data_IF_132693068788
#
_entry.id   IF_132693068788
#
_cell.length_a   1.000
_cell.length_b   1.000
_cell.length_c   1.000
_cell.angle_alpha   90.00
_cell.angle_beta   90.00
_cell.angle_gamma   90.00
#
_symmetry.space_group_name_H-M   'P 1'
#
loop_
_entity.id
_entity.type
_entity.pdbx_description
1 polymer ?
#
# COMPACT_ATOMS: atom_id res chain seq x y z
N UNK A 1 -87.49 40.01 18.96
CA UNK A 1 -86.04 40.10 19.38
C UNK A 1 -85.11 39.82 20.62
N UNK A 2 -86.11 38.76 21.37
CA UNK A 2 -84.91 37.99 22.07
C UNK A 2 -84.00 36.72 21.83
N UNK A 3 -84.33 36.37 20.13
CA UNK A 3 -84.05 34.99 19.93
C UNK A 3 -82.75 35.08 19.13
N UNK A 4 -82.85 36.37 18.38
CA UNK A 4 -81.55 36.62 18.16
C UNK A 4 -80.08 37.03 18.82
N UNK A 5 -80.01 37.37 19.78
CA UNK A 5 -79.30 37.35 20.99
C UNK A 5 -78.76 36.16 20.74
N UNK A 6 -79.21 35.38 21.09
CA UNK A 6 -78.47 33.81 21.90
C UNK A 6 -77.86 33.29 20.54
N UNK A 7 -78.10 33.73 19.04
CA UNK A 7 -77.61 33.26 18.00
C UNK A 7 -76.48 34.18 18.16
N UNK A 8 -76.20 35.34 18.17
CA UNK A 8 -75.00 36.17 18.22
C UNK A 8 -74.17 35.68 19.31
N UNK A 9 -74.52 35.03 20.75
CA UNK A 9 -73.36 34.62 21.54
C UNK A 9 -73.19 33.70 21.21
N UNK A 10 -74.13 32.25 20.24
CA UNK A 10 -73.28 31.22 19.88
C UNK A 10 -72.25 31.28 18.97
N UNK A 11 -71.88 32.00 17.98
CA UNK A 11 -70.91 32.70 17.21
C UNK A 11 -69.89 33.37 17.37
N UNK A 12 -70.23 33.85 18.61
CA UNK A 12 -68.97 34.72 19.30
C UNK A 12 -68.40 34.06 20.42
N UNK A 13 -68.91 32.80 20.91
CA UNK A 13 -68.25 31.84 21.74
C UNK A 13 -67.32 30.59 20.14
N UNK A 14 -68.47 30.69 19.01
CA UNK A 14 -67.66 29.64 18.05
C UNK A 14 -66.15 30.11 17.44
N UNK A 15 -66.21 31.55 16.92
CA UNK A 15 -65.34 32.45 16.80
C UNK A 15 -64.10 32.61 17.96
N UNK A 16 -64.68 32.66 19.17
CA UNK A 16 -63.44 32.61 20.19
C UNK A 16 -62.87 31.08 20.61
N UNK A 17 -63.62 30.08 20.39
CA UNK A 17 -62.98 28.36 20.51
C UNK A 17 -62.23 28.95 19.34
N UNK A 18 -62.39 29.00 18.17
CA UNK A 18 -61.81 28.87 16.72
C UNK A 18 -60.32 29.49 16.91
N UNK A 19 -60.33 30.71 17.25
CA UNK A 19 -59.02 31.55 17.82
C UNK A 19 -58.25 30.90 18.54
N UNK A 20 -58.64 30.27 19.83
CA UNK A 20 -58.26 29.65 21.14
C UNK A 20 -57.50 27.99 20.58
N UNK A 21 -58.59 27.68 19.65
CA UNK A 21 -57.45 26.57 19.00
C UNK A 21 -57.15 26.96 17.88
N UNK A 22 -57.32 28.05 17.13
CA UNK A 22 -55.67 28.18 16.09
C UNK A 22 -54.63 28.70 16.89
N UNK A 23 -54.54 29.39 18.22
CA UNK A 23 -53.77 30.21 18.75
C UNK A 23 -52.96 28.28 19.03
N UNK A 24 -53.80 27.33 20.12
CA UNK A 24 -53.15 26.22 20.28
C UNK A 24 -52.25 25.73 19.34
N UNK A 25 -53.10 25.72 17.91
CA UNK A 25 -52.56 24.30 16.82
C UNK A 25 -51.13 24.93 16.51
N UNK A 26 -50.77 26.13 16.61
CA UNK A 26 -49.82 27.17 15.62
C UNK A 26 -48.45 27.28 16.94
N UNK A 27 -48.53 26.48 18.02
CA UNK A 27 -47.62 26.23 18.97
C UNK A 27 -46.43 25.12 17.91
N UNK A 28 -44.97 25.35 17.42
CA UNK A 28 -44.03 25.30 16.65
C UNK A 28 -43.38 24.20 17.93
N UNK A 29 -43.61 22.61 17.53
CA UNK A 29 -42.70 21.62 18.22
C UNK A 29 -40.81 22.05 18.77
N UNK A 30 -41.03 22.18 20.17
CA UNK A 30 -39.69 21.87 20.68
C UNK A 30 -38.80 21.98 19.79
N UNK A 31 -37.65 22.73 19.82
CA UNK A 31 -36.24 22.18 19.02
C UNK A 31 -35.46 21.30 19.91
N UNK A 32 -35.18 20.07 19.87
CA UNK A 32 -34.10 18.93 20.83
C UNK A 32 -32.80 19.31 19.78
N UNK A 33 -32.06 19.65 20.99
CA UNK A 33 -30.16 19.51 20.79
C UNK A 33 -29.64 18.11 20.79
N UNK A 34 -28.97 17.89 19.79
CA UNK A 34 -27.89 16.57 20.47
C UNK A 34 -26.97 16.81 21.03
N UNK A 35 -26.47 16.82 21.92
CA UNK A 35 -25.20 17.19 22.77
C UNK A 35 -24.24 15.85 22.46
N UNK A 36 -23.17 15.98 22.66
CA UNK A 36 -22.01 14.99 22.74
C UNK A 36 -20.92 15.67 23.62
N UNK A 37 -20.43 14.94 25.09
CA UNK A 37 -19.76 15.11 25.37
C UNK A 37 -18.42 14.87 24.88
N UNK A 38 -16.96 15.67 24.58
CA UNK A 38 -15.65 15.36 24.41
C UNK A 38 -15.22 14.11 25.26
N UNK A 39 -14.72 12.88 24.63
CA UNK A 39 -14.13 12.00 25.34
C UNK A 39 -12.73 11.48 24.78
N UNK A 40 -11.86 11.25 25.56
CA UNK A 40 -10.87 10.61 25.53
C UNK A 40 -10.88 9.49 24.14
N UNK A 41 -9.82 9.24 23.29
CA UNK A 41 -9.75 8.23 22.82
C UNK A 41 -8.83 8.10 21.25
N UNK A 42 -8.91 7.38 20.52
CA UNK A 42 -7.74 6.89 19.41
C UNK A 42 -8.35 7.55 18.37
N UNK A 43 -7.13 8.31 18.00
CA UNK A 43 -7.75 8.81 16.41
C UNK A 43 -6.32 8.55 15.49
N UNK A 44 -6.50 8.19 13.84
CA UNK A 44 -5.67 7.92 12.81
C UNK A 44 -5.79 8.38 11.71
N UNK A 45 -5.13 9.23 11.06
CA UNK A 45 -5.65 8.88 9.74
C UNK A 45 -5.00 7.89 8.86
N UNK A 46 -5.63 7.36 7.80
CA UNK A 46 -5.02 5.93 7.63
C UNK A 46 -5.50 5.52 6.42
N UNK A 47 -4.61 5.09 5.31
CA UNK A 47 -4.49 4.99 3.65
C UNK A 47 -4.88 3.50 3.51
N UNK A 48 -5.56 3.61 3.29
CA UNK A 48 -6.15 1.74 2.62
C UNK A 48 -5.40 1.42 1.21
N UNK A 49 -5.03 0.43 0.64
CA UNK A 49 -4.35 -0.29 0.01
C UNK A 49 -4.79 -1.97 -0.06
N UNK A 50 -4.40 -2.14 -1.10
CA UNK A 50 -4.55 -3.84 -1.94
C UNK A 50 -3.26 -3.88 -1.93
N UNK A 51 -2.42 -5.41 -1.64
CA UNK A 51 -1.45 -5.98 -2.17
C UNK A 51 -1.55 -7.64 -2.40
N UNK A 52 0.05 -8.10 -2.29
CA UNK A 52 0.14 -9.26 -2.13
C UNK A 52 1.23 -9.67 -1.49
N UNK A 53 0.86 -10.82 -0.71
CA UNK A 53 2.16 -11.43 -0.13
C UNK A 53 3.14 -12.18 -0.79
N UNK A 54 3.97 -11.83 -0.64
CA UNK A 54 5.56 -12.94 -1.16
C UNK A 54 6.30 -13.09 -0.33
N UNK A 55 7.38 -14.19 -0.01
CA UNK A 55 8.53 -14.19 0.62
C UNK A 55 9.46 -13.10 0.26
N UNK A 56 10.30 -12.51 1.07
CA UNK A 56 10.85 -11.31 0.96
C UNK A 56 12.32 -12.38 0.28
N UNK A 57 12.84 -13.24 0.11
CA UNK A 57 14.20 -13.68 -1.05
C UNK A 57 13.46 -14.68 -1.62
N UNK A 58 13.65 -14.19 -2.69
CA UNK A 58 13.51 -15.87 -4.37
C UNK A 58 14.24 -16.06 -5.24
N UNK A 59 14.44 -17.05 -5.24
CA UNK A 59 15.47 -17.23 -5.96
C UNK A 59 14.73 -17.70 -7.77
N UNK A 60 14.84 -17.82 -8.91
CA UNK A 60 14.18 -18.09 -10.29
C UNK A 60 15.68 -19.30 -10.69
N UNK A 61 15.27 -20.22 -10.13
CA UNK A 61 16.50 -21.13 -11.15
C UNK A 61 16.38 -21.93 -12.68
N UNK A 62 17.07 -21.64 -13.65
CA UNK A 62 16.75 -21.67 -15.02
C UNK A 62 17.82 -22.93 -15.40
N UNK A 63 18.10 -22.71 -16.77
CA UNK A 63 19.21 -23.69 -17.40
C UNK A 63 19.87 -22.95 -18.34
N UNK A 64 21.57 -23.13 -17.95
CA UNK A 64 22.21 -22.27 -19.14
C UNK A 64 22.45 -23.53 -20.44
N UNK A 65 22.08 -24.39 -20.82
CA UNK A 65 21.99 -25.22 -21.65
C UNK A 65 20.66 -25.43 -22.12
N UNK A 66 20.52 -25.88 -23.77
CA UNK A 66 19.42 -26.42 -23.88
C UNK A 66 19.56 -28.03 -24.14
N UNK A 67 18.43 -28.91 -23.59
CA UNK A 67 18.08 -30.06 -23.94
C UNK A 67 16.42 -30.53 -23.43
N UNK A 68 16.38 -31.43 -23.05
CA UNK A 68 14.95 -32.28 -23.15
C UNK A 68 15.13 -32.59 -21.64
N UNK A 69 14.06 -32.35 -20.45
CA UNK A 69 14.13 -32.50 -19.07
C UNK A 69 13.82 -34.06 -18.88
N UNK A 70 14.86 -35.20 -18.56
CA UNK A 70 14.97 -36.46 -17.91
C UNK A 70 14.33 -36.58 -17.04
N UNK A 71 14.98 -36.17 -15.54
CA UNK A 71 14.47 -36.14 -14.46
C UNK A 71 14.24 -35.36 -13.75
N UNK A 72 13.10 -34.86 -12.86
CA UNK A 72 13.04 -33.88 -11.75
C UNK A 72 12.84 -34.83 -10.43
N UNK A 73 13.85 -34.20 -9.52
CA UNK A 73 13.87 -34.39 -7.81
C UNK A 73 13.26 -33.77 -7.25
N UNK A 74 12.58 -32.94 -7.44
CA UNK A 74 12.05 -32.24 -6.55
C UNK A 74 10.84 -31.23 -6.93
N UNK A 75 10.25 -31.68 -6.24
CA UNK A 75 8.32 -31.40 -6.98
C UNK A 75 8.08 -29.77 -5.81
N UNK A 76 6.82 -29.25 -5.92
CA UNK A 76 5.84 -28.44 -5.43
C UNK A 76 5.90 -28.54 -3.46
N UNK A 77 6.51 -27.26 -2.83
CA UNK A 77 6.50 -27.55 -1.39
C UNK A 77 7.76 -28.37 -0.84
N UNK A 78 8.66 -28.72 -1.68
CA UNK A 78 9.55 -30.03 -1.30
C UNK A 78 10.92 -28.72 -1.09
N UNK A 79 11.17 -28.91 0.72
CA UNK A 79 12.30 -28.35 0.99
C UNK A 79 13.81 -29.01 -0.07
N UNK A 80 14.38 -27.83 -0.39
CA UNK A 80 15.90 -28.02 -0.54
C UNK A 80 17.06 -27.22 0.50
N UNK A 81 18.39 -27.89 0.11
CA UNK A 81 19.49 -27.42 0.32
C UNK A 81 20.53 -27.01 -0.58
N UNK A 82 21.24 -26.12 -0.87
CA UNK A 82 22.19 -25.07 -1.46
C UNK A 82 22.61 -26.66 -2.13
N UNK A 83 23.03 -26.68 -3.08
CA UNK A 83 24.28 -27.57 -4.80
C UNK A 83 23.09 -28.83 -4.14
N UNK A 84 22.00 -28.51 -3.94
CA UNK A 84 21.21 -30.09 -3.99
C UNK A 84 20.61 -30.54 -5.38
N UNK A 85 20.50 -31.54 -6.45
CA UNK A 85 20.14 -31.69 -7.39
C UNK A 85 18.59 -31.99 -7.41
N UNK A 86 17.93 -30.68 -8.23
CA UNK A 86 16.64 -30.78 -8.30
C UNK A 86 15.87 -30.78 -9.73
N UNK A 87 16.41 -30.90 -10.92
CA UNK A 87 16.49 -31.57 -12.18
C UNK A 87 17.85 -32.44 -13.11
N UNK A 88 17.39 -32.82 -14.08
CA UNK A 88 18.56 -33.05 -14.35
C UNK A 88 18.25 -32.93 -16.40
N UNK A 89 18.60 -32.64 -17.01
CA UNK A 89 18.29 -32.44 -18.86
C UNK A 89 19.04 -33.89 -19.52
N UNK A 90 18.82 -33.88 -20.75
CA UNK A 90 19.57 -35.65 -21.29
C UNK A 90 20.96 -35.18 -21.82
N UNK A 91 21.79 -35.50 -21.12
CA UNK A 91 23.30 -35.88 -21.25
C UNK A 91 24.22 -36.14 -22.36
N UNK A 92 22.93 -36.98 -22.94
CA UNK A 92 23.33 -38.08 -24.27
C UNK A 92 24.20 -36.92 -25.47
N UNK A 93 23.94 -36.22 -25.72
CA UNK A 93 24.32 -35.42 -26.55
C UNK A 93 26.02 -34.63 -26.50
N UNK A 94 25.60 -33.65 -25.48
CA UNK A 94 26.62 -33.34 -24.43
C UNK A 94 27.69 -34.39 -23.76
N UNK A 95 27.46 -35.21 -24.01
CA UNK A 95 28.53 -36.66 -23.22
C UNK A 95 28.92 -36.74 -24.33
N UNK A 96 28.32 -37.34 -25.93
CA UNK A 96 29.08 -37.62 -27.11
C UNK A 96 29.86 -36.23 -27.02
N UNK A 97 29.83 -35.12 -27.05
CA UNK A 97 30.74 -34.26 -27.52
C UNK A 97 31.91 -34.44 -26.79
N UNK A 98 31.61 -34.57 -25.18
CA UNK A 98 32.84 -34.34 -24.41
C UNK A 98 33.85 -35.90 -24.55
N UNK A 99 33.16 -36.54 -25.12
CA UNK A 99 34.10 -38.24 -25.44
C UNK A 99 34.81 -37.79 -26.45
N UNK A 100 34.13 -37.10 -27.70
CA UNK A 100 35.01 -36.72 -28.65
C UNK A 100 35.85 -35.34 -28.69
N UNK A 101 35.62 -34.77 -27.95
CA UNK A 101 37.20 -33.46 -27.71
C UNK A 101 38.32 -34.49 -26.69
N UNK A 102 37.99 -35.51 -25.91
CA UNK A 102 38.75 -36.33 -25.16
C UNK A 102 39.40 -36.88 -25.86
N UNK A 103 38.86 -37.95 -27.16
CA UNK A 103 39.33 -38.34 -27.76
C UNK A 103 40.80 -37.71 -29.33
N UNK A 104 39.82 -36.35 -29.46
CA UNK A 104 41.06 -35.62 -29.81
C UNK A 104 42.40 -34.99 -29.23
N UNK A 105 41.68 -34.56 -27.80
CA UNK A 105 42.85 -34.26 -27.11
C UNK A 105 44.08 -35.49 -27.07
N UNK A 106 43.47 -36.66 -26.89
CA UNK A 106 44.52 -37.88 -26.89
C UNK A 106 45.64 -37.97 -28.09
N UNK A 107 44.52 -37.56 -29.46
CA UNK A 107 45.30 -37.75 -30.41
C UNK A 107 46.12 -36.08 -30.81
N UNK A 108 45.99 -35.50 -30.05
CA UNK A 108 47.04 -34.29 -29.85
C UNK A 108 48.29 -34.66 -29.39
N UNK A 109 48.13 -34.87 -28.06
CA UNK A 109 48.92 -35.31 -27.13
C UNK A 109 49.94 -36.39 -27.35
N UNK A 110 49.56 -37.18 -28.43
CA UNK A 110 50.08 -38.68 -28.95
C UNK A 110 51.38 -37.80 -29.77
N UNK A 111 50.55 -36.75 -31.08
CA UNK A 111 51.08 -36.06 -31.61
C UNK A 111 52.75 -34.58 -30.83
N UNK A 112 52.09 -34.49 -29.50
CA UNK A 112 52.87 -33.98 -28.63
C UNK A 112 53.77 -34.26 -28.62
N UNK A 113 53.67 -35.94 -28.20
CA UNK A 113 55.08 -36.49 -27.52
C UNK A 113 55.98 -37.13 -28.69
N UNK A 114 55.43 -37.40 -29.57
CA UNK A 114 56.10 -37.86 -30.85
C UNK A 114 57.39 -36.42 -31.77
N UNK A 115 56.73 -35.11 -31.60
CA UNK A 115 57.59 -33.65 -31.82
C UNK A 115 58.24 -33.51 -30.98
N UNK A 116 57.96 -33.84 -29.30
CA UNK A 116 59.08 -33.69 -28.11
C UNK A 116 60.00 -34.64 -28.59
N UNK A 117 60.18 -36.15 -29.22
CA UNK A 117 61.02 -36.94 -29.17
C UNK A 117 61.95 -36.72 -30.26
N UNK A 118 61.26 -35.81 -31.41
CA UNK A 118 62.20 -35.57 -32.75
C UNK A 118 62.65 -34.29 -32.59
N UNK A 119 62.00 -33.49 -31.11
CA UNK A 119 63.31 -32.40 -30.80
C UNK A 119 64.26 -32.88 -30.26
N UNK A 120 63.75 -33.16 -29.29
CA UNK A 120 64.93 -33.29 -28.02
C UNK A 120 66.25 -34.35 -29.02
N UNK A 121 65.80 -35.11 -30.11
CA UNK A 121 66.95 -35.83 -31.03
C UNK A 121 67.20 -34.54 -31.93
N UNK A 122 66.82 -33.95 -32.37
CA UNK A 122 67.27 -32.65 -32.91
C UNK A 122 68.13 -31.93 -32.27
N UNK A 123 67.87 -31.42 -31.42
CA UNK A 123 68.23 -30.87 -29.90
C UNK A 123 69.75 -31.25 -29.84
N UNK A 124 70.46 -32.88 -29.63
CA UNK A 124 71.57 -33.23 -29.06
C UNK A 124 72.62 -33.32 -30.42
N UNK A 125 71.70 -33.39 -31.39
CA UNK A 125 72.41 -33.13 -33.35
C UNK A 125 73.20 -32.41 -33.44
N UNK A 126 72.20 -30.82 -33.26
CA UNK A 126 72.87 -29.92 -33.08
C UNK A 126 74.08 -29.56 -32.61
N UNK A 127 73.45 -29.80 -30.79
CA UNK A 127 74.88 -29.28 -29.91
C UNK A 127 76.29 -30.27 -30.38
N UNK A 128 76.26 -31.24 -30.95
CA UNK A 128 77.43 -32.29 -31.76
C UNK A 128 78.03 -31.73 -33.14
N UNK A 129 76.82 -30.40 -33.30
CA UNK A 129 77.63 -29.80 -34.85
C UNK A 129 76.75 -31.11 -36.00
N UNK A 130 76.06 -31.88 -35.77
CA UNK A 130 75.65 -32.56 -36.82
C UNK A 130 74.68 -32.06 -37.91
N UNK A 131 74.03 -31.07 -37.57
CA UNK A 131 72.64 -30.39 -38.25
C UNK A 131 72.33 -29.32 -38.60
N UNK A 132 71.74 -27.98 -39.63
CA UNK A 132 71.77 -27.17 -39.78
C UNK A 132 71.13 -26.30 -38.55
N UNK A 133 71.20 -25.02 -37.96
CA UNK A 133 70.56 -24.40 -37.34
C UNK A 133 68.95 -24.25 -37.86
N UNK A 134 68.69 -24.32 -38.73
CA UNK A 134 67.80 -23.92 -39.22
C UNK A 134 66.56 -25.10 -39.61
N UNK A 135 67.22 -26.68 -39.35
CA UNK A 135 66.61 -28.08 -38.65
C UNK A 135 66.24 -27.89 -37.34
N UNK A 136 67.27 -27.26 -36.93
CA UNK A 136 66.72 -27.61 -35.18
C UNK A 136 65.66 -26.70 -34.93
N UNK A 137 65.80 -25.00 -35.22
CA UNK A 137 64.50 -24.17 -35.10
C UNK A 137 63.39 -24.37 -35.77
N UNK A 138 63.30 -25.66 -36.76
CA UNK A 138 62.24 -26.58 -37.71
C UNK A 138 61.42 -27.03 -36.68
N UNK A 139 62.48 -27.42 -36.03
CA UNK A 139 62.01 -28.82 -34.79
C UNK A 139 61.50 -28.21 -33.73
N UNK A 140 62.25 -27.15 -33.18
CA UNK A 140 61.42 -26.51 -31.80
C UNK A 140 60.37 -26.20 -32.63
N UNK A 141 59.82 -25.08 -33.47
CA UNK A 141 58.68 -24.60 -34.07
C UNK A 141 57.64 -25.75 -33.98
N UNK A 142 57.59 -26.85 -34.60
CA UNK A 142 56.86 -27.70 -34.56
C UNK A 142 56.60 -28.17 -32.98
N UNK A 143 57.25 -28.56 -32.80
CA UNK A 143 57.54 -28.91 -30.85
C UNK A 143 56.49 -28.01 -29.77
N UNK A 144 56.51 -26.56 -30.68
CA UNK A 144 56.10 -25.22 -29.74
C UNK A 144 54.61 -25.57 -30.20
N UNK A 145 54.31 -25.93 -31.77
CA UNK A 145 53.19 -25.95 -32.06
C UNK A 145 52.21 -26.38 -31.73
N UNK A 146 52.81 -28.12 -31.58
CA UNK A 146 52.29 -29.07 -31.26
C UNK A 146 51.60 -29.10 -29.69
N UNK A 147 52.56 -28.39 -28.92
CA UNK A 147 52.22 -28.36 -27.25
C UNK A 147 50.92 -26.67 -27.59
N UNK A 148 51.28 -25.59 -28.49
CA UNK A 148 49.78 -24.58 -28.18
C UNK A 148 48.69 -25.31 -28.98
N UNK A 149 48.42 -26.91 -29.58
CA UNK A 149 47.77 -27.15 -30.24
C UNK A 149 46.95 -28.40 -28.99
N UNK A 150 47.64 -29.00 -28.02
CA UNK A 150 47.13 -29.75 -27.27
C UNK A 150 46.46 -28.85 -25.93
N UNK A 151 46.97 -27.40 -25.74
CA UNK A 151 46.45 -26.35 -24.86
C UNK A 151 45.55 -26.09 -25.67
N UNK A 152 44.87 -25.87 -26.90
CA UNK A 152 43.69 -24.98 -27.35
C UNK A 152 42.40 -26.43 -27.44
N UNK A 153 42.65 -27.61 -27.46
CA UNK A 153 42.23 -28.79 -27.07
C UNK A 153 41.88 -29.05 -26.03
N UNK A 154 42.91 -28.70 -24.92
CA UNK A 154 41.94 -28.89 -23.70
C UNK A 154 41.70 -27.92 -23.20
N UNK A 155 41.45 -26.49 -24.13
CA UNK A 155 40.68 -25.97 -23.90
C UNK A 155 39.03 -26.15 -23.94
N UNK A 156 39.08 -26.50 -25.06
CA UNK A 156 37.09 -26.80 -25.62
C UNK A 156 36.96 -28.25 -25.02
N UNK A 157 38.01 -28.99 -24.35
CA UNK A 157 37.11 -29.92 -23.56
C UNK A 157 36.38 -29.64 -21.82
N UNK A 158 37.51 -28.44 -21.32
CA UNK A 158 36.70 -27.83 -20.46
C UNK A 158 35.47 -27.44 -20.42
N UNK A 159 35.91 -26.38 -22.06
CA UNK A 159 34.44 -26.12 -21.75
C UNK A 159 33.30 -26.93 -22.39
N UNK A 160 33.16 -27.77 -22.76
CA UNK A 160 32.44 -28.97 -22.81
C UNK A 160 32.08 -29.76 -21.87
N UNK A 161 32.74 -29.99 -21.00
CA UNK A 161 33.05 -30.44 -19.51
C UNK A 161 32.07 -29.57 -19.00
N UNK A 162 31.94 -28.21 -18.69
CA UNK A 162 31.38 -27.40 -18.35
C UNK A 162 30.01 -27.14 -18.84
N UNK A 163 29.79 -27.39 -19.98
CA UNK A 163 28.36 -27.81 -20.72
C UNK A 163 27.44 -29.00 -19.99
N UNK A 164 28.32 -30.20 -20.14
CA UNK A 164 27.93 -31.17 -19.66
C UNK A 164 27.32 -30.81 -17.63
N UNK A 165 28.12 -30.00 -16.93
CA UNK A 165 27.65 -30.16 -15.72
C UNK A 165 26.58 -29.49 -16.08
N UNK A 166 26.27 -28.23 -16.62
CA UNK A 166 24.77 -27.29 -16.65
C UNK A 166 23.79 -28.23 -17.17
N UNK A 167 23.94 -29.29 -17.96
CA UNK A 167 22.94 -30.30 -17.41
C UNK A 167 22.36 -30.71 -16.27
N UNK A 168 22.84 -30.90 -15.07
CA UNK A 168 22.58 -30.99 -14.13
C UNK A 168 22.31 -29.80 -13.17
N UNK A 169 20.57 -29.17 -12.95
CA UNK A 169 20.70 -28.16 -12.23
C UNK A 169 20.11 -28.61 -10.63
N UNK A 170 21.52 -27.54 -9.74
CA UNK A 170 21.10 -27.83 -8.32
C UNK A 170 20.45 -26.39 -7.97
N UNK A 171 19.44 -26.14 -7.13
CA UNK A 171 19.65 -25.35 -6.06
C UNK A 171 20.69 -24.62 -5.46
N UNK A 172 20.46 -23.50 -5.55
CA UNK A 172 21.38 -22.16 -5.30
C UNK A 172 21.25 -21.83 -4.09
N UNK A 173 20.32 -21.99 -3.09
CA UNK A 173 20.11 -21.88 -1.72
C UNK A 173 19.32 -22.75 -1.52
N UNK A 174 19.78 -22.49 0.03
CA UNK A 174 18.58 -23.43 0.84
C UNK A 174 17.14 -22.91 1.18
N UNK A 175 15.86 -23.56 1.25
CA UNK A 175 14.92 -23.02 0.69
C UNK A 175 13.65 -24.25 0.52
N UNK A 176 12.40 -23.45 0.06
CA UNK A 176 11.15 -24.40 -0.35
C UNK A 176 10.89 -24.07 -1.85
N UNK A 177 10.68 -24.88 -2.75
CA UNK A 177 10.23 -24.76 -3.99
C UNK A 177 8.44 -24.42 -4.05
N UNK A 178 8.64 -23.41 -4.55
CA UNK A 178 7.24 -22.46 -4.48
C UNK A 178 6.26 -23.21 -5.44
N UNK A 179 7.17 -22.83 -7.20
CA UNK A 179 6.71 -23.44 -8.07
C UNK A 179 7.80 -23.98 -9.19
N UNK A 180 7.13 -24.91 -10.22
CA UNK A 180 7.90 -25.63 -11.38
C UNK A 180 7.19 -24.98 -12.66
N UNK A 181 7.77 -25.07 -13.32
CA UNK A 181 7.21 -24.93 -14.30
C UNK A 181 7.49 -25.28 -15.84
N UNK A 182 8.40 -26.94 -15.54
CA UNK A 182 8.73 -27.65 -16.57
C UNK A 182 8.06 -28.85 -15.96
N UNK A 183 8.13 -29.76 -17.11
CA UNK A 183 7.46 -31.30 -16.88
C UNK A 183 8.69 -31.89 -17.60
N UNK A 184 8.39 -33.38 -16.94
CA UNK A 184 9.72 -34.14 -17.67
C UNK A 184 9.45 -34.53 -19.33
N UNK A 185 10.15 -34.48 -19.92
CA UNK A 185 10.37 -34.96 -21.24
C UNK A 185 10.32 -33.19 -22.20
N UNK A 186 9.97 -32.65 -21.71
CA UNK A 186 9.91 -30.82 -21.98
C UNK A 186 11.16 -30.59 -22.36
N UNK A 187 11.18 -29.41 -23.46
CA UNK A 187 12.49 -29.32 -24.25
C UNK A 187 12.42 -28.16 -23.61
N UNK A 188 13.64 -27.62 -23.23
CA UNK A 188 13.86 -26.43 -22.78
C UNK A 188 14.64 -25.77 -23.41
N UNK A 189 14.79 -24.21 -24.27
CA UNK A 189 15.90 -23.73 -24.96
C UNK A 189 16.39 -22.24 -24.23
N UNK A 190 17.67 -22.63 -23.95
CA UNK A 190 18.42 -21.74 -23.29
C UNK A 190 18.64 -20.23 -24.14
N UNK A 191 18.87 -20.24 -25.31
CA UNK A 191 19.07 -19.40 -26.72
C UNK A 191 18.87 -17.82 -26.48
N UNK A 192 17.76 -17.31 -25.91
CA UNK A 192 17.42 -15.74 -25.62
C UNK A 192 17.07 -15.23 -24.79
N UNK A 193 16.20 -16.26 -24.05
CA UNK A 193 15.87 -16.32 -22.46
C UNK A 193 15.96 -17.46 -22.04
N UNK A 194 16.93 -17.34 -20.48
CA UNK A 194 16.36 -18.35 -19.88
C UNK A 194 15.63 -18.59 -19.32
N UNK A 195 14.88 -19.52 -19.92
CA UNK A 195 13.60 -20.16 -18.58
C UNK A 195 13.57 -20.51 -17.59
N UNK A 196 12.52 -20.06 -16.33
CA UNK A 196 12.09 -20.41 -15.17
C UNK A 196 11.75 -21.62 -15.29
N UNK A 197 12.75 -22.50 -13.95
CA UNK A 197 11.93 -23.56 -14.41
C UNK A 197 11.74 -23.94 -12.59
N UNK A 198 12.42 -23.24 -11.64
CA UNK A 198 11.62 -23.50 -10.26
C UNK A 198 11.49 -22.15 -9.75
N UNK A 199 10.79 -21.96 -8.97
CA UNK A 199 10.98 -20.54 -7.60
C UNK A 199 10.82 -21.08 -6.42
N UNK A 200 12.07 -20.54 -5.96
CA UNK A 200 12.59 -21.29 -4.62
C UNK A 200 12.55 -20.04 -3.58
N UNK A 201 11.63 -19.98 -2.45
CA UNK A 201 11.97 -19.24 -1.60
C UNK A 201 12.58 -19.93 -0.32
N UNK A 202 13.84 -18.85 0.18
CA UNK A 202 14.44 -18.92 1.13
C UNK A 202 14.01 -19.12 2.67
N UNK A 203 12.97 -18.70 3.24
CA UNK A 203 12.25 -18.98 3.94
C UNK A 203 10.96 -18.64 4.03
N UNK A 204 9.94 -19.03 4.18
CA UNK A 204 8.79 -18.65 4.22
C UNK A 204 8.01 -17.63 5.83
N UNK A 205 8.89 -18.35 6.68
CA UNK A 205 8.51 -17.12 7.81
C UNK A 205 8.74 -15.96 7.61
N UNK A 206 9.10 -15.27 6.48
CA UNK A 206 9.90 -13.84 6.42
C UNK A 206 8.42 -13.72 5.53
N UNK A 207 8.08 -12.83 5.37
CA UNK A 207 7.00 -12.34 4.38
C UNK A 207 7.03 -10.94 4.11
N UNK A 208 6.38 -10.56 3.01
CA UNK A 208 6.39 -9.09 2.87
C UNK A 208 4.92 -9.15 1.91
N UNK A 209 4.40 -7.81 2.19
CA UNK A 209 3.47 -7.32 1.40
C UNK A 209 3.47 -6.37 0.56
N UNK A 210 3.67 -6.17 -0.72
CA UNK A 210 3.22 -5.75 -1.80
C UNK A 210 2.36 -4.88 -2.07
N UNK A 211 2.38 -3.67 -1.41
CA UNK A 211 0.92 -2.84 -1.45
C UNK A 211 1.05 -1.86 -2.45
N UNK A 212 0.08 -1.91 -3.46
CA UNK A 212 -0.55 -0.75 -4.10
C UNK A 212 -1.13 0.25 -3.70
N UNK A 213 -0.09 1.73 -3.48
CA UNK A 213 -0.13 2.80 -2.72
C UNK A 213 -0.80 3.64 -4.04
N UNK A 214 -1.75 4.22 -3.90
CA UNK A 214 -2.20 5.60 -5.06
C UNK A 214 -1.12 6.60 -5.25
N UNK A 215 -0.61 7.42 -6.05
CA UNK A 215 0.01 8.73 -6.05
C UNK A 215 -0.55 9.67 -5.34
N UNK A 216 -1.79 9.91 -5.13
CA UNK A 216 -2.54 11.13 -4.01
C UNK A 216 -1.81 10.86 -2.70
N UNK A 217 -1.90 9.34 -2.07
CA UNK A 217 -1.79 8.95 -0.92
C UNK A 217 -0.35 8.73 -0.53
N UNK A 218 0.53 8.40 -1.61
CA UNK A 218 2.20 7.67 -1.17
C UNK A 218 2.67 9.07 -0.42
N UNK A 219 2.83 9.84 -0.89
CA UNK A 219 3.21 11.47 -0.11
C UNK A 219 2.90 11.35 1.47
N UNK A 220 1.93 10.75 1.88
CA UNK A 220 2.01 10.46 3.18
C UNK A 220 2.51 9.55 4.28
N UNK A 221 2.70 8.42 3.25
CA UNK A 221 3.45 7.51 3.67
C UNK A 221 4.91 7.30 3.88
N UNK A 222 5.41 6.78 5.11
CA UNK A 222 6.62 6.76 5.57
C UNK A 222 7.11 5.43 6.00
N UNK A 223 8.39 5.18 5.75
CA UNK A 223 9.18 4.04 6.59
C UNK A 223 8.83 4.36 7.87
N UNK A 224 8.40 2.87 8.52
CA UNK A 224 8.49 2.60 10.13
C UNK A 224 7.10 2.86 10.32
N UNK A 225 6.04 3.61 9.67
CA UNK A 225 4.67 3.43 9.92
C UNK A 225 3.91 2.09 10.64
N UNK A 226 3.03 2.28 10.95
CA UNK A 226 2.42 1.06 11.72
C UNK A 226 1.71 0.73 10.64
N UNK A 227 1.35 -0.75 9.91
CA UNK A 227 0.41 -1.44 8.94
C UNK A 227 -0.32 -2.47 10.08
N UNK A 228 -1.91 -2.33 9.26
CA UNK A 228 -2.32 -3.75 10.00
C UNK A 228 -3.34 -3.78 8.27
N UNK A 229 -3.26 -5.24 8.29
CA UNK A 229 -3.71 -5.90 7.47
C UNK A 229 -4.08 -7.42 7.29
N UNK A 230 -5.11 -7.86 6.91
CA UNK A 230 -6.03 -8.86 6.74
C UNK A 230 -5.79 -9.32 5.19
N UNK A 231 -6.27 -10.91 4.93
CA UNK A 231 -6.30 -11.62 3.90
C UNK A 231 -7.30 -12.15 3.72
N UNK A 232 -7.86 -11.91 2.16
CA UNK A 232 -8.97 -12.90 1.96
C UNK A 232 -9.05 -13.93 2.50
N UNK A 233 -7.84 -15.36 3.08
CA UNK A 233 -8.27 -16.43 3.46
C UNK A 233 -8.90 -16.41 4.83
N UNK A 234 -8.42 -15.41 5.72
CA UNK A 234 -8.62 -14.89 7.16
C UNK A 234 -9.24 -13.34 7.34
N UNK A 235 -10.70 -13.28 7.24
CA UNK A 235 -11.11 -12.46 6.92
C UNK A 235 -11.33 -11.48 8.24
N UNK A 236 -10.74 -12.08 9.43
CA UNK A 236 -11.47 -11.65 10.90
C UNK A 236 -10.34 -11.73 12.10
N UNK A 237 -9.05 -12.52 10.96
CA UNK A 237 -7.31 -11.96 11.76
C UNK A 237 -6.90 -11.16 11.29
N UNK A 238 -6.61 -9.85 11.96
CA UNK A 238 -5.61 -8.77 11.58
C UNK A 238 -4.33 -8.63 12.32
N UNK A 239 -3.41 -8.96 10.82
CA UNK A 239 -2.35 -9.01 10.89
C UNK A 239 -1.42 -7.82 10.89
N UNK A 240 -0.03 -7.25 11.73
CA UNK A 240 0.47 -6.32 12.36
C UNK A 240 1.58 -6.58 11.24
N UNK A 241 1.93 -5.17 10.45
CA UNK A 241 3.32 -5.01 9.88
C UNK A 241 3.62 -3.67 10.18
N UNK A 242 4.76 -3.11 9.58
CA UNK A 242 5.52 -1.98 9.40
C UNK A 242 5.86 -1.93 7.89
N UNK A 243 5.80 -0.22 7.15
CA UNK A 243 6.07 -0.23 6.40
C UNK A 243 7.97 -0.03 6.34
N UNK A 244 8.26 -1.08 5.41
CA UNK A 244 9.84 -0.88 5.24
C UNK A 244 10.70 -0.19 4.38
N UNK A 245 10.07 0.06 2.98
CA UNK A 245 10.40 0.73 1.98
C UNK A 245 9.16 1.28 1.29
N UNK A 246 9.41 2.44 0.43
CA UNK A 246 8.69 2.95 -0.78
C UNK A 246 9.31 2.34 -2.30
N UNK A 247 9.10 1.58 -3.12
CA UNK A 247 9.77 2.12 -4.61
C UNK A 247 9.83 2.85 -5.44
N UNK A 248 10.69 3.84 -5.56
CA UNK A 248 10.53 4.77 -6.18
C UNK A 248 10.16 4.82 -7.83
N UNK A 249 9.96 3.51 -8.39
CA UNK A 249 9.46 3.26 -9.95
C UNK A 249 8.00 3.13 -9.61
N UNK A 250 7.52 3.93 -10.06
CA UNK A 250 5.57 3.20 -9.97
C UNK A 250 5.28 2.37 -10.72
N UNK A 251 4.06 1.87 -10.98
CA UNK A 251 3.40 0.80 -11.90
C UNK A 251 2.34 1.58 -12.42
N UNK A 252 2.00 1.72 -13.88
CA UNK A 252 0.76 2.22 -14.43
C UNK A 252 -0.14 1.01 -15.03
N UNK A 253 -1.23 0.87 -14.49
CA UNK A 253 -1.82 -0.24 -14.47
C UNK A 253 -3.52 0.33 -14.67
N UNK A 254 -4.04 0.32 -16.03
CA UNK A 254 -5.35 0.73 -16.73
C UNK A 254 -5.67 2.44 -16.17
N UNK A 255 -4.22 2.81 -16.76
CA UNK A 255 -4.11 4.51 -16.69
C UNK A 255 -4.31 4.71 -14.85
N UNK A 256 -4.16 3.93 -14.08
CA UNK A 256 -3.69 4.66 -12.26
C UNK A 256 -2.84 4.28 -12.06
N UNK A 257 -1.83 5.05 -11.86
CA UNK A 257 -0.54 5.26 -11.39
C UNK A 257 -0.25 4.70 -10.17
N UNK A 258 0.33 3.89 -9.62
CA UNK A 258 0.69 3.55 -7.99
C UNK A 258 1.94 3.18 -8.24
N UNK A 259 2.80 3.29 -6.78
CA UNK A 259 3.82 2.65 -5.80
C UNK A 259 3.78 2.05 -4.94
N UNK A 260 4.49 0.79 -5.14
CA UNK A 260 4.97 -0.41 -4.86
C UNK A 260 5.49 -0.03 -3.18
N UNK A 261 4.53 -0.19 -2.12
CA UNK A 261 5.11 0.03 -0.49
C UNK A 261 5.44 -1.49 -0.01
N UNK A 262 6.51 -1.28 0.06
CA UNK A 262 6.70 -3.22 0.89
C UNK A 262 6.42 -2.34 2.52
N UNK A 263 5.63 -3.92 2.93
CA UNK A 263 5.44 -4.12 4.20
C UNK A 263 5.50 -5.38 4.62
N UNK A 264 6.29 -5.15 5.85
CA UNK A 264 7.03 -6.55 6.63
C UNK A 264 5.86 -7.43 7.15
N UNK A 265 6.15 -8.74 7.03
CA UNK A 265 4.65 -9.56 7.40
C UNK A 265 5.07 -10.49 7.99
N UNK A 266 5.68 -10.43 9.51
CA UNK A 266 5.86 -11.85 10.01
C UNK A 266 4.99 -12.89 10.05
N UNK A 267 5.44 -13.84 9.68
CA UNK A 267 4.47 -15.24 9.36
C UNK A 267 4.92 -16.75 10.45
N UNK A 268 5.61 -16.34 11.47
CA UNK A 268 5.74 -17.25 12.37
C UNK A 268 5.36 -19.04 12.20
N UNK A 269 3.57 -18.73 12.49
CA UNK A 269 3.01 -19.84 12.16
C UNK A 269 2.54 -20.54 10.90
N UNK A 270 3.31 -19.88 9.64
CA UNK A 270 2.64 -20.27 8.07
C UNK A 270 1.77 -20.05 7.89
N UNK A 271 0.94 -19.47 8.43
CA UNK A 271 -0.61 -19.30 7.78
C UNK A 271 -0.47 -18.49 6.86
N UNK A 272 0.43 -17.06 5.86
CA UNK A 272 0.35 -16.59 5.45
C UNK A 272 1.10 -17.33 4.26
N UNK A 273 0.42 -17.20 2.70
CA UNK A 273 1.12 -18.58 1.98
C UNK A 273 1.50 -17.30 0.78
N UNK A 274 2.32 -17.54 0.05
CA UNK A 274 2.66 -16.65 -0.94
C UNK A 274 1.79 -16.44 -2.15
N UNK A 275 1.41 -15.18 -3.01
CA UNK A 275 0.25 -15.21 -3.58
C UNK A 275 -1.08 -15.04 -3.27
N UNK A 276 -1.31 -14.89 -1.59
CA UNK A 276 -2.64 -14.25 -0.91
C UNK A 276 -2.71 -12.73 -1.13
N UNK A 277 -4.02 -12.33 -1.67
CA UNK A 277 -4.35 -10.77 -1.32
C UNK A 277 -4.00 -10.21 0.42
N UNK A 278 -3.56 -9.33 0.29
CA UNK A 278 -4.11 -8.40 1.59
C UNK A 278 -4.56 -7.12 1.46
N UNK A 279 -5.69 -6.92 2.49
CA UNK A 279 -6.09 -5.71 2.42
C UNK A 279 -5.69 -5.01 3.47
N UNK A 280 -4.79 -3.95 3.38
CA UNK A 280 -3.82 -2.69 4.09
C UNK A 280 -4.12 -1.62 4.37
N UNK A 281 -3.81 -1.48 5.54
CA UNK A 281 -4.21 -0.16 6.17
C UNK A 281 -3.01 0.69 6.96
N UNK A 282 -3.00 1.86 6.24
CA UNK A 282 -1.30 2.13 6.85
C UNK A 282 -2.03 3.38 7.77
N UNK A 283 -1.41 3.46 8.95
CA UNK A 283 -1.13 4.74 9.81
C UNK A 283 -0.51 5.66 9.39
N UNK A 284 -0.65 6.96 8.69
CA UNK A 284 0.45 7.80 8.38
C UNK A 284 0.82 8.66 9.55
N UNK A 285 -0.81 9.15 10.52
CA UNK A 285 -1.05 9.73 11.63
C UNK A 285 -1.64 9.50 12.60
N UNK A 286 -1.10 9.59 13.92
CA UNK A 286 -1.71 8.61 15.02
C UNK A 286 -1.64 9.11 16.11
N UNK A 287 -3.21 9.77 16.73
CA UNK A 287 -2.86 10.17 18.94
C UNK A 287 -3.84 9.27 19.31
N UNK A 288 -2.97 9.08 20.31
CA UNK A 288 -3.61 8.26 21.56
C UNK A 288 -3.86 9.23 22.63
N UNK A 289 -5.12 9.01 23.38
CA UNK A 289 -5.25 9.46 23.99
C UNK A 289 -5.84 11.27 23.98
N UNK A 290 -6.13 11.25 22.41
CA UNK A 290 -6.77 12.61 21.75
C UNK A 290 -8.08 13.19 22.56
N UNK A 291 -8.36 14.62 22.97
CA UNK A 291 -9.88 14.53 23.05
C UNK A 291 -10.51 14.93 21.68
N UNK A 292 -11.50 13.60 21.73
CA UNK A 292 -12.35 14.02 20.39
C UNK A 292 -13.73 14.64 20.68
N UNK A 293 -13.97 14.85 19.34
CA UNK A 293 -15.75 15.57 19.44
C UNK A 293 -15.78 14.94 17.79
N UNK A 294 -17.34 14.60 17.76
CA UNK A 294 -17.82 14.13 16.32
C UNK A 294 -17.75 15.52 15.29
N UNK A 295 -16.85 15.13 13.96
CA UNK A 295 -16.63 16.17 12.73
C UNK A 295 -18.25 16.65 12.03
N UNK A 296 -19.24 16.40 12.72
CA UNK A 296 -20.70 17.09 12.41
C UNK A 296 -20.30 18.17 12.98
N UNK A 297 -20.24 18.58 14.86
CA UNK A 297 -20.05 20.00 15.49
C UNK A 297 -19.51 20.72 15.35
N UNK A 298 -18.27 20.46 13.76
CA UNK A 298 -17.91 21.64 13.28
C UNK A 298 -18.89 22.10 12.00
N UNK A 299 -19.70 21.59 11.44
CA UNK A 299 -20.47 21.67 10.54
C UNK A 299 -21.90 22.25 11.03
N UNK A 300 -21.98 22.10 12.34
CA UNK A 300 -23.55 22.48 12.86
C UNK A 300 -23.54 24.10 12.95
N UNK A 301 -24.74 24.91 12.45
CA UNK A 301 -24.63 26.45 12.32
C UNK A 301 -26.53 26.54 13.03
N UNK A 302 -26.38 27.28 14.12
CA UNK A 302 -27.50 27.42 14.70
C UNK A 302 -28.50 28.79 13.49
N UNK A 303 -29.28 27.68 13.09
CA UNK A 303 -30.80 28.33 12.35
C UNK A 303 -31.71 29.72 13.13
N UNK A 304 -31.94 30.18 12.35
CA UNK A 304 -32.80 31.31 13.09
C UNK A 304 -33.91 30.89 13.75
N UNK A 305 -34.15 29.80 13.59
CA UNK A 305 -35.22 29.01 14.48
C UNK A 305 -35.42 28.68 15.81
N UNK A 306 -33.74 28.41 16.14
CA UNK A 306 -33.25 28.40 17.17
C UNK A 306 -33.47 29.44 18.35
N UNK A 307 -33.17 30.83 17.72
CA UNK A 307 -33.57 32.09 18.63
C UNK A 307 -34.49 32.34 19.17
N UNK A 308 -35.71 31.38 18.68
CA UNK A 308 -37.18 31.35 19.68
C UNK A 308 -37.04 30.73 21.31
N UNK A 309 -36.06 29.75 21.33
CA UNK A 309 -36.00 28.62 21.96
C UNK A 309 -34.95 29.12 23.06
N UNK A 310 -34.09 29.51 22.36
CA UNK A 310 -32.08 29.35 22.98
C UNK A 310 -31.45 30.92 22.86
N UNK A 311 -30.78 31.47 23.53
CA UNK A 311 -29.93 32.50 23.71
C UNK A 311 -28.81 31.97 22.70
N UNK A 312 -28.66 32.61 22.00
CA UNK A 312 -27.34 32.69 20.88
C UNK A 312 -26.13 33.47 21.06
N UNK A 313 -24.99 33.55 21.73
CA UNK A 313 -23.83 34.42 21.87
C UNK A 313 -22.89 33.87 20.83
N UNK A 314 -22.39 34.76 20.09
CA UNK A 314 -22.05 33.98 18.89
C UNK A 314 -20.73 35.16 19.08
N UNK A 315 -19.45 35.16 18.51
CA UNK A 315 -18.60 36.27 18.39
C UNK A 315 -18.52 36.80 17.03
N UNK A 316 -19.75 37.88 17.15
CA UNK A 316 -19.63 39.18 15.72
C UNK A 316 -18.32 38.72 15.17
N UNK A 317 -17.43 38.19 14.11
CA UNK A 317 -16.94 38.95 13.00
C UNK A 317 -17.01 39.98 12.99
N UNK A 318 -16.21 40.44 13.23
CA UNK A 318 -15.88 42.28 12.48
C UNK A 318 -16.45 41.95 10.88
N UNK A 319 -17.97 41.62 10.59
CA UNK A 319 -17.75 42.03 9.07
C UNK A 319 -17.45 43.04 8.74
N UNK A 320 -16.18 43.44 7.68
CA UNK A 320 -15.90 44.75 6.99
C UNK A 320 -17.09 44.83 6.03
N UNK A 321 -18.22 45.88 6.32
CA UNK A 321 -18.90 46.10 5.38
C UNK A 321 -18.27 47.42 4.17
N UNK A 322 -17.46 46.88 3.40
CA UNK A 322 -17.16 47.57 2.13
C UNK A 322 -18.74 48.38 1.54
N UNK A 323 -18.62 49.59 2.37
CA UNK A 323 -19.29 50.56 1.90
C UNK A 323 -18.34 51.11 0.45
N UNK A 324 -18.76 51.16 -0.47
CA UNK A 324 -18.55 51.64 -1.83
C UNK A 324 -18.82 53.94 -1.50
N UNK A 325 -17.54 54.07 -1.32
CA UNK A 325 -17.54 55.66 -1.34
C UNK A 325 -16.34 56.08 -2.04
N UNK A 326 -16.64 56.11 -3.46
CA UNK A 326 -16.10 57.41 -4.29
C UNK A 326 -14.33 57.92 -3.53
N UNK A 327 -13.36 57.44 -4.98
CA UNK A 327 -12.35 58.09 -5.09
C UNK A 327 -12.33 59.75 -4.78
N UNK A 328 -10.94 60.26 -4.35
CA UNK A 328 -10.45 61.21 -5.81
C UNK A 328 -8.60 60.84 -5.56
N UNK A 329 -8.16 60.92 -6.84
CA UNK A 329 -6.96 60.64 -7.39
C UNK A 329 -6.20 61.99 -6.77
N UNK A 330 -5.01 61.64 -6.24
CA UNK A 330 -3.80 62.80 -6.73
C UNK A 330 -2.42 62.19 -6.55
N UNK A 331 -1.74 62.08 -7.55
CA UNK A 331 -0.25 62.45 -7.73
C UNK A 331 0.76 61.60 -6.85
N UNK A 332 1.61 61.02 -8.09
CA UNK A 332 2.92 60.78 -8.11
C UNK A 332 3.84 61.32 -7.61
N UNK A 333 4.72 60.70 -6.98
CA UNK A 333 6.27 61.32 -6.52
C UNK A 333 7.44 60.43 -6.83
N UNK A 334 7.73 60.37 -7.32
CA UNK A 334 9.28 59.90 -8.05
C UNK A 334 10.62 59.99 -6.51
N UNK A 335 11.10 58.94 -6.16
CA UNK A 335 12.42 58.14 -6.10
C UNK A 335 13.50 59.07 -4.52
N UNK A 336 14.22 58.46 -4.40
CA UNK A 336 15.38 56.79 -4.64
C UNK A 336 15.72 55.93 -3.98
N UNK A 337 16.61 55.32 -4.44
CA UNK A 337 17.39 54.34 -3.80
C UNK A 337 18.21 54.45 -2.58
N UNK A 338 18.55 53.99 -1.32
CA UNK A 338 19.60 53.20 -1.42
C UNK A 338 19.17 52.55 -0.02
N UNK A 339 20.09 51.61 0.06
CA UNK A 339 21.27 50.59 1.22
C UNK A 339 20.63 49.70 2.08
N UNK A 340 20.97 48.33 1.76
CA UNK A 340 21.09 47.18 2.71
C UNK A 340 20.11 47.37 4.28
N UNK A 341 19.86 46.27 3.90
CA UNK A 341 19.34 45.64 5.71
C UNK A 341 19.58 43.70 5.32
N UNK A 342 20.96 43.57 6.05
CA UNK A 342 21.20 42.38 6.10
C UNK A 342 19.87 41.50 6.59
N UNK A 343 19.70 40.25 6.14
CA UNK A 343 18.98 39.23 6.46
C UNK A 343 19.02 38.91 8.27
N UNK A 344 18.24 39.46 8.86
CA UNK A 344 17.90 38.74 10.03
C UNK A 344 17.26 37.34 10.13
N UNK A 345 18.48 35.92 10.08
CA UNK A 345 18.27 34.88 10.38
C UNK A 345 18.03 34.50 11.97
N UNK A 346 16.50 35.13 12.30
CA UNK A 346 15.68 34.75 13.33
C UNK A 346 15.25 33.18 12.63
N UNK A 347 15.84 32.42 13.23
CA UNK A 347 15.71 30.76 13.09
C UNK A 347 13.88 30.65 14.01
N UNK A 348 13.10 30.65 13.15
CA UNK A 348 11.54 30.34 12.90
C UNK A 348 11.74 28.73 14.11
N UNK A 349 11.93 28.73 15.14
CA UNK A 349 11.46 27.44 15.93
C UNK A 349 10.20 26.80 15.08
N UNK A 350 10.26 26.14 14.80
CA UNK A 350 9.09 25.30 13.63
C UNK A 350 8.50 24.63 15.37
N UNK A 351 7.51 25.41 15.61
CA UNK A 351 6.92 24.96 16.99
C UNK A 351 5.93 23.40 16.25
N UNK A 352 5.45 22.61 17.19
CA UNK A 352 4.47 21.38 16.76
C UNK A 352 3.09 22.09 16.26
N UNK A 353 2.96 22.97 15.89
CA UNK A 353 1.28 23.75 15.39
C UNK A 353 1.28 23.70 13.87
N UNK A 354 2.10 23.02 12.95
CA UNK A 354 1.94 23.46 11.45
C UNK A 354 0.61 22.68 11.16
N UNK A 355 0.08 21.87 11.99
CA UNK A 355 -1.13 20.85 11.60
C UNK A 355 -2.31 21.43 12.53
N UNK A 356 -2.63 22.75 13.04
CA UNK A 356 -3.29 22.95 13.92
C UNK A 356 -4.46 23.95 13.19
N UNK A 357 -5.68 23.83 13.04
CA UNK A 357 -6.56 24.19 12.61
C UNK A 357 -7.49 24.75 13.34
N UNK A 358 -7.55 26.50 13.18
CA UNK A 358 -8.79 27.24 13.79
C UNK A 358 -10.26 26.67 13.48
N UNK A 359 -10.77 26.48 14.01
CA UNK A 359 -12.24 25.72 13.96
C UNK A 359 -13.34 26.77 14.99
N UNK A 360 -14.65 26.50 14.88
CA UNK A 360 -15.70 27.13 16.24
C UNK A 360 -16.46 25.99 16.27
N UNK A 361 -17.04 25.59 17.22
CA UNK A 361 -18.22 24.64 17.73
C UNK A 361 -18.69 25.71 18.63
N UNK A 362 -20.16 24.79 18.72
CA UNK A 362 -21.29 25.70 20.13
C UNK A 362 -21.37 24.39 20.60
N UNK A 363 -21.20 25.41 22.03
CA UNK A 363 -21.60 24.42 23.27
C UNK A 363 -23.08 25.15 24.03
N UNK A 364 -23.68 24.02 24.62
CA UNK A 364 -24.49 24.23 25.18
C UNK A 364 -24.78 24.28 26.77
N UNK A 365 -25.03 25.52 27.46
CA UNK A 365 -25.00 25.55 28.57
C UNK A 365 -26.20 25.93 29.22
N UNK A 366 -27.05 25.12 29.30
CA UNK A 366 -28.83 25.13 29.84
C UNK A 366 -29.38 25.76 28.63
N UNK A 367 -29.85 26.90 28.68
CA UNK A 367 -30.84 27.71 27.59
C UNK A 367 -29.73 28.48 26.31
N UNK A 368 -28.46 28.02 26.47
CA UNK A 368 -27.66 29.29 26.21
C UNK A 368 -26.44 28.59 24.99
N UNK A 369 -26.35 29.20 23.93
CA UNK A 369 -25.74 28.36 23.07
C UNK A 369 -24.68 29.67 22.67
N UNK A 370 -23.38 28.94 23.39
CA UNK A 370 -22.06 29.81 22.90
C UNK A 370 -21.45 29.15 21.61
N UNK A 371 -20.71 29.69 20.82
CA UNK A 371 -19.82 29.65 20.74
C UNK A 371 -18.22 29.97 20.63
N UNK A 372 -17.67 28.71 20.97
CA UNK A 372 -16.20 28.39 21.47
C UNK A 372 -15.16 28.34 20.32
N UNK A 373 -14.29 29.10 19.83
CA UNK A 373 -12.96 28.66 19.44
C UNK A 373 -12.36 27.68 19.94
N UNK A 374 -11.99 26.64 18.74
CA UNK A 374 -11.23 25.72 19.43
C UNK A 374 -9.91 25.21 18.23
N UNK A 375 -8.42 24.96 19.00
CA UNK A 375 -7.49 24.50 17.92
C UNK A 375 -8.00 22.90 17.60
N UNK A 376 -8.26 22.29 16.50
CA UNK A 376 -8.51 21.02 16.26
C UNK A 376 -6.97 20.40 15.38
N UNK A 377 -6.47 19.18 15.40
CA UNK A 377 -5.82 18.77 14.85
C UNK A 377 -5.52 17.40 13.81
N UNK A 378 -5.54 16.42 14.27
CA UNK A 378 -6.16 14.95 13.21
C UNK A 378 -7.90 15.33 13.04
N UNK A 379 -8.11 14.82 12.28
CA UNK A 379 -9.63 14.47 11.58
C UNK A 379 -9.50 13.40 10.67
N UNK A 380 -10.65 12.15 11.07
CA UNK A 380 -10.55 10.85 10.08
C UNK A 380 -12.29 10.61 9.95
N UNK A 381 -13.06 12.02 9.56
CA UNK A 381 -13.75 12.48 8.55
C UNK A 381 -15.21 12.26 9.56
N UNK A 382 -15.07 10.89 10.83
CA UNK A 382 -16.23 10.32 11.80
C UNK A 382 -15.39 11.36 13.17
N UNK A 383 -14.34 11.56 13.59
CA UNK A 383 -14.04 12.22 15.11
C UNK A 383 -13.02 13.28 14.41
N UNK A 384 -12.69 14.34 15.13
CA UNK A 384 -11.92 15.62 15.49
C UNK A 384 -11.45 16.15 16.55
N UNK A 385 -9.99 15.74 16.50
CA UNK A 385 -9.05 15.87 17.57
C UNK A 385 -8.80 17.46 18.20
N UNK A 386 -9.20 17.55 19.12
CA UNK A 386 -9.45 19.12 19.90
C UNK A 386 -8.02 18.91 20.79
N UNK A 387 -7.47 20.16 20.19
CA UNK A 387 -5.90 20.42 21.01
C UNK A 387 -6.21 21.13 22.36
N UNK A 388 -7.11 22.01 21.67
CA UNK A 388 -7.39 22.97 22.73
C UNK A 388 -8.36 23.90 22.97
N UNK A 389 -9.14 24.24 23.72
CA UNK A 389 -10.52 24.72 23.97
C UNK A 389 -11.94 24.67 24.28
N UNK A 390 -11.80 23.25 24.61
CA UNK A 390 -12.73 22.22 25.46
C UNK A 390 -12.13 21.33 26.44
N UNK A 391 -13.00 21.32 27.26
CA UNK A 391 -12.91 20.32 28.11
C UNK A 391 -13.96 19.12 28.59
N UNK A 392 -13.89 18.37 28.90
CA UNK A 392 -14.64 17.14 28.59
C UNK A 392 -15.81 16.69 29.20
N UNK A 393 -16.06 17.97 30.18
CA UNK A 393 -17.52 18.86 30.96
C UNK A 393 -18.52 19.32 29.81
N UNK A 394 -18.20 19.78 29.01
CA UNK A 394 -18.64 20.57 27.82
C UNK A 394 -19.49 19.84 27.11
N UNK A 395 -20.88 20.82 26.58
CA UNK A 395 -21.74 20.12 25.90
C UNK A 395 -21.80 20.49 24.48
N UNK A 396 -20.87 20.00 23.32
CA UNK A 396 -20.98 19.96 22.04
C UNK A 396 -22.21 19.71 21.51
N UNK A 397 -22.59 20.87 20.61
CA UNK A 397 -24.10 20.21 20.07
C UNK A 397 -23.24 19.93 18.48
N UNK A 398 -24.13 18.80 18.06
CA UNK A 398 -23.83 18.08 16.78
C UNK A 398 -25.22 17.92 15.94
N UNK A 399 -25.95 18.15 16.32
CA UNK A 399 -27.49 18.24 15.11
C UNK A 399 -28.22 18.95 16.08
N UNK A 400 -29.33 19.57 15.17
CA UNK A 400 -30.52 20.28 15.75
C UNK A 400 -32.13 20.15 15.39
N UNK A 401 -32.89 19.13 16.00
CA UNK A 401 -34.19 18.50 15.37
C UNK A 401 -35.34 19.12 15.88
N UNK A 402 -36.25 19.58 15.31
CA UNK A 402 -37.57 19.52 15.62
C UNK A 402 -38.44 18.40 15.63
N UNK A 403 -38.80 18.41 16.80
CA UNK A 403 -39.85 17.04 17.20
C UNK A 403 -40.73 16.98 16.23
N UNK A 404 -41.20 16.59 15.25
CA UNK A 404 -42.64 16.44 14.52
C UNK A 404 -43.26 15.92 15.51
N UNK A 405 -44.72 16.17 15.07
CA UNK A 405 -45.93 15.68 16.18
C UNK A 405 -46.35 13.98 16.00
N UNK A 406 -45.45 13.68 14.70
CA UNK A 406 -45.45 12.08 13.92
C UNK A 406 -44.82 11.36 14.37
N UNK A 407 -43.72 11.90 15.84
CA UNK A 407 -42.84 10.96 16.57
C UNK A 407 -42.58 10.38 17.78
N UNK A 408 -43.50 10.97 17.94
CA UNK A 408 -44.39 11.21 19.87
C UNK A 408 -45.80 9.48 19.43
N UNK A 409 -45.88 9.36 18.18
CA UNK A 409 -46.65 7.91 17.90
C UNK A 409 -46.07 6.69 18.16
N UNK A 410 -44.16 6.73 17.52
CA UNK A 410 -43.62 5.71 17.10
C UNK A 410 -42.75 5.01 18.57
N UNK A 411 -42.47 6.28 19.17
CA UNK A 411 -42.39 5.63 20.48
C UNK A 411 -43.20 4.76 21.54
N UNK A 412 -44.33 4.95 21.48
CA UNK A 412 -45.24 4.07 21.95
C UNK A 412 -46.06 2.72 21.33
N UNK A 413 -44.77 2.06 22.00
CA UNK A 413 -45.01 0.37 22.28
C UNK A 413 -45.20 -0.34 20.62
N UNK A 414 -44.34 -0.93 19.96
CA UNK A 414 -44.38 -2.14 19.08
C UNK A 414 -43.70 -2.93 20.25
N UNK A 415 -44.76 -3.64 21.40
CA UNK A 415 -44.05 -4.93 21.70
C UNK A 415 -43.38 -5.99 20.35
N UNK A 416 -42.29 -6.72 20.57
CA UNK A 416 -42.17 -7.62 19.76
C UNK A 416 -42.95 -9.01 19.51
N UNK A 417 -44.25 -8.90 20.56
CA UNK A 417 -44.74 -10.36 20.63
C UNK A 417 -46.23 -9.98 20.11
N UNK A 418 -46.47 -8.70 19.29
CA UNK A 418 -48.34 -8.65 19.26
C UNK A 418 -47.98 -9.20 17.46
N UNK A 419 -49.06 -10.54 16.84
CA UNK A 419 -48.70 -10.80 15.54
C UNK A 419 -49.58 -9.45 14.61
N UNK A 420 -49.08 -9.20 13.31
CA UNK A 420 -49.35 -8.39 12.96
C UNK A 420 -50.79 -9.35 12.05
N UNK A 421 -51.52 -8.28 11.98
CA UNK A 421 -53.70 -8.63 11.34
C UNK A 421 -53.37 -8.48 9.97
N UNK A 422 -53.51 -10.15 8.56
CA UNK A 422 -53.26 -9.93 8.06
C UNK A 422 -54.70 -8.48 6.94
N UNK A 423 -53.92 -8.32 5.80
CA UNK A 423 -54.68 -7.50 5.39
C UNK A 423 -55.56 -8.06 4.25
N UNK A 424 -56.70 -7.88 4.82
CA UNK A 424 -57.82 -8.28 3.98
C UNK A 424 -57.93 -7.85 2.64
N UNK A 425 -57.36 -8.70 1.53
CA UNK A 425 -57.08 -8.26 0.07
C UNK A 425 -58.74 -8.59 -0.32
N UNK A 426 -59.40 -7.30 -1.05
CA UNK A 426 -60.78 -6.72 -1.45
C UNK A 426 -60.36 -7.11 -3.13
N UNK A 427 -60.69 -8.47 -2.84
CA UNK A 427 -61.20 -9.10 -4.71
C UNK A 427 -62.29 -8.03 -5.57
N UNK A 428 -61.54 -7.85 -6.88
CA UNK A 428 -62.42 -7.45 -7.56
C UNK A 428 -62.61 -8.43 -9.10
N UNK A 429 -63.54 -8.90 -9.26
CA UNK A 429 -63.81 -9.70 -10.76
C UNK A 429 -64.09 -8.63 -11.79
N UNK A 430 -63.67 -8.64 -12.91
CA UNK A 430 -63.61 -9.19 -14.21
C UNK A 430 -62.88 -9.51 -15.29
#
# INVERSE_FOLDING_TARGET
MKKYKWLIAGIVVLLLAALWFWKFRNREAPVMLSTEQPAYGFIANAITATGTIQPVDTVSVGTQVSGTIKYIYADFNTQVKKGQLVAELDKSLLQAQVNQYQANLRSAEDQLVYQQSNFNRQSQLFQVGAIARADYETAQYTFNSAKANVAAIKAQLQSANQNLSYSNIYSPIDGVIMSRNVNIGQTVAASFNTPTLFIIAKDLTKMQVQASVDEADIGNVQKGQRVTFTVDAFPDDVFNGTVQEIRLQPTTSANVVTYVTIIDAPNNDMRLKPGMTANVTIYTKEAKDALLISAKALKFKPDSTLLKDYVIIGHRGRDSSHTAGSSPAFYRSKRPDTLQTTPDTTKRLTSPDEAAHRASVWIQHGDTLVQRRILTGLNDETNVQVLRGLDTSDHVINDARRLSRSDKSSQAAKSPFMPSRPRGGGGRRQ
#
